data_IF_047548397886
#
_entry.id   IF_047548397886
#
_cell.length_a   1.000
_cell.length_b   1.000
_cell.length_c   1.000
_cell.angle_alpha   90.00
_cell.angle_beta   90.00
_cell.angle_gamma   90.00
#
_symmetry.space_group_name_H-M   'P 1'
#
loop_
_entity.id
_entity.type
_entity.pdbx_description
1 polymer ?
#
# COMPACT_ATOMS: atom_id res chain seq x y z
N UNK A 1 1.24 1.95 -13.91
CA UNK A 1 1.46 1.02 -12.62
C UNK A 1 3.07 2.01 -11.94
N UNK A 2 4.14 2.07 -12.63
CA UNK A 2 5.10 3.17 -12.80
C UNK A 2 4.62 3.87 -11.39
N UNK A 3 3.85 4.56 -11.80
CA UNK A 3 3.88 5.90 -10.61
C UNK A 3 3.15 5.69 -9.16
N UNK A 4 2.76 4.39 -9.32
CA UNK A 4 2.14 3.89 -7.81
C UNK A 4 2.85 2.88 -6.69
N UNK A 5 3.64 2.70 -7.97
CA UNK A 5 4.89 1.78 -7.27
C UNK A 5 5.62 3.02 -6.68
N UNK A 6 6.40 3.97 -7.02
CA UNK A 6 6.95 4.92 -6.81
C UNK A 6 6.41 5.72 -5.72
N UNK A 7 5.23 5.88 -5.48
CA UNK A 7 4.48 6.31 -4.64
C UNK A 7 4.44 5.33 -3.38
N UNK A 8 4.20 4.03 -3.34
CA UNK A 8 4.56 3.14 -2.36
C UNK A 8 5.96 3.20 -1.55
N UNK A 9 7.08 3.23 -2.62
CA UNK A 9 8.58 3.24 -1.99
C UNK A 9 8.57 4.56 -1.66
N UNK A 10 8.06 5.37 -1.81
CA UNK A 10 8.23 6.95 -1.11
C UNK A 10 7.29 7.59 0.17
N UNK A 11 6.78 5.79 0.82
CA UNK A 11 6.27 6.53 2.12
C UNK A 11 6.93 6.12 2.88
N UNK A 12 7.18 7.32 3.39
CA UNK A 12 7.90 7.41 4.83
C UNK A 12 6.72 6.86 5.98
N UNK A 13 7.06 6.07 6.17
CA UNK A 13 5.84 5.96 7.65
C UNK A 13 6.75 6.55 8.86
N UNK A 14 6.26 7.33 9.89
CA UNK A 14 6.96 7.64 11.12
C UNK A 14 7.19 6.63 11.83
N UNK A 15 8.35 6.63 12.67
CA UNK A 15 9.20 5.81 13.24
C UNK A 15 8.41 4.95 14.64
N UNK A 16 7.32 5.82 15.09
CA UNK A 16 6.52 5.70 15.85
C UNK A 16 4.87 4.85 15.66
N UNK A 17 4.89 5.07 14.62
CA UNK A 17 3.79 4.25 13.47
C UNK A 17 4.18 3.16 13.14
N UNK A 18 5.22 3.01 12.62
CA UNK A 18 5.83 1.48 11.99
C UNK A 18 6.46 0.58 13.57
N UNK A 19 6.65 1.19 15.03
CA UNK A 19 6.22 0.74 16.44
C UNK A 19 4.92 -0.38 16.29
N UNK A 20 4.36 1.01 16.65
CA UNK A 20 2.89 0.59 16.69
C UNK A 20 2.10 -0.77 15.39
N UNK A 21 2.59 -0.89 14.42
CA UNK A 21 2.16 -1.89 13.53
C UNK A 21 3.11 -3.18 13.77
N UNK A 22 4.29 -2.97 14.23
CA UNK A 22 5.23 -3.74 15.04
C UNK A 22 5.76 -4.13 13.68
N UNK A 23 6.38 -2.97 12.57
CA UNK A 23 7.11 -3.10 11.20
C UNK A 23 8.10 -2.50 11.58
N UNK A 24 9.56 -2.90 10.85
CA UNK A 24 10.76 -2.59 10.60
C UNK A 24 10.98 -1.35 10.01
N UNK A 25 12.08 -0.73 10.61
CA UNK A 25 12.49 0.78 9.81
C UNK A 25 12.17 0.13 8.20
N UNK A 26 13.03 -0.63 8.26
CA UNK A 26 12.96 -1.17 6.90
C UNK A 26 12.32 -2.29 5.74
N UNK A 27 11.00 -2.51 6.61
CA UNK A 27 9.92 -3.13 5.83
C UNK A 27 9.72 -3.49 4.85
N UNK A 28 9.66 -1.72 3.74
CA UNK A 28 9.49 -1.91 2.62
C UNK A 28 10.76 -2.56 1.90
N UNK A 29 11.78 -3.09 2.51
CA UNK A 29 13.01 -4.02 1.50
C UNK A 29 12.86 -5.63 1.76
N UNK A 30 11.95 -5.84 2.74
CA UNK A 30 11.02 -7.22 2.42
C UNK A 30 9.98 -7.43 1.85
N UNK A 31 9.61 -6.31 0.94
CA UNK A 31 8.23 -6.54 0.01
C UNK A 31 8.87 -7.12 -1.21
N UNK A 32 8.31 -8.00 -1.36
CA UNK A 32 8.54 -8.31 -3.17
C UNK A 32 7.56 -7.88 -3.51
N UNK A 33 8.39 -7.07 -4.93
CA UNK A 33 7.33 -6.38 -6.00
C UNK A 33 6.64 -6.87 -6.39
N UNK A 34 6.16 -7.72 -6.59
CA UNK A 34 5.07 -8.83 -6.56
C UNK A 34 4.05 -8.90 -5.79
N UNK A 35 4.30 -9.00 -4.33
CA UNK A 35 3.57 -7.75 -3.49
C UNK A 35 2.89 -7.00 -3.47
N UNK A 36 3.47 -5.94 -4.30
CA UNK A 36 3.05 -4.68 -4.41
C UNK A 36 2.49 -4.64 -5.12
N UNK A 37 2.14 -5.16 -6.46
CA UNK A 37 1.38 -5.93 -7.48
C UNK A 37 0.24 -5.83 -6.63
N UNK A 38 0.01 -6.56 -5.83
CA UNK A 38 -1.07 -7.71 -5.51
C UNK A 38 -1.48 -6.59 -4.89
N UNK A 39 -1.45 -5.95 -4.32
CA UNK A 39 -2.08 -4.91 -2.98
C UNK A 39 -2.67 -3.56 -3.18
N UNK A 40 -1.67 -3.21 -4.88
CA UNK A 40 -2.20 -2.26 -5.77
C UNK A 40 -3.54 -2.92 -6.28
N UNK A 41 -3.46 -3.85 -7.18
CA UNK A 41 -4.55 -4.30 -7.62
C UNK A 41 -5.60 -4.41 -6.72
N UNK A 42 -5.72 -5.03 -5.53
CA UNK A 42 -6.37 -5.01 -4.02
C UNK A 42 -7.12 -3.92 -4.01
N UNK A 43 -6.39 -3.05 -3.48
CA UNK A 43 -6.71 -1.61 -3.36
C UNK A 43 -7.58 -0.70 -4.66
N UNK A 44 -6.96 -1.06 -6.13
CA UNK A 44 -8.14 -0.79 -6.84
C UNK A 44 -9.74 -1.21 -6.92
N UNK A 45 -9.43 -2.44 -6.46
CA UNK A 45 -10.92 -3.13 -6.46
C UNK A 45 -11.67 -2.72 -5.46
N UNK A 46 -11.09 -2.93 -4.31
CA UNK A 46 -11.70 -2.15 -2.84
C UNK A 46 -12.37 -0.43 -3.72
N UNK A 47 -11.58 0.32 -3.99
CA UNK A 47 -11.85 1.90 -4.37
C UNK A 47 -13.16 1.69 -5.30
N UNK A 48 -13.27 0.58 -6.22
CA UNK A 48 -14.08 0.53 -7.22
C UNK A 48 -15.55 -0.22 -6.95
N UNK A 49 -15.33 -0.65 -5.85
CA UNK A 49 -16.50 -1.66 -5.29
C UNK A 49 -17.01 -0.23 -4.13
N UNK A 50 -16.56 0.57 -3.38
CA UNK A 50 -16.58 1.56 -2.41
C UNK A 50 -17.47 2.88 -3.62
N UNK A 51 -16.66 2.99 -4.76
CA UNK A 51 -17.71 4.01 -5.80
C UNK A 51 -18.83 3.05 -6.31
N UNK A 52 -18.68 1.88 -6.37
CA UNK A 52 -20.08 1.60 -6.77
C UNK A 52 -21.33 1.40 -5.52
N UNK A 53 -20.41 0.99 -4.28
CA UNK A 53 -21.78 1.63 -3.20
C UNK A 53 -22.30 2.79 -2.92
N UNK A 54 -21.28 3.61 -2.78
CA UNK A 54 -21.44 5.48 -2.76
C UNK A 54 -22.35 5.82 -4.02
N UNK A 55 -22.91 5.00 -4.80
CA UNK A 55 -23.76 5.44 -6.01
C UNK A 55 -25.34 4.66 -5.66
N UNK A 56 -25.06 4.02 -4.60
CA UNK A 56 -26.33 3.44 -3.92
C UNK A 56 -26.99 4.34 -3.06
#
# INVERSE_FOLDING_TARGET
MTETTQKLNNIRIPPQVLRELGLEENWQKNVSPEFIEKVIKAAEKYKSTLRRLSKY
#
